data_IF_883319146184
#
_entry.id   IF_883319146184
#
_cell.length_a   1.000
_cell.length_b   1.000
_cell.length_c   1.000
_cell.angle_alpha   90.00
_cell.angle_beta   90.00
_cell.angle_gamma   90.00
#
_symmetry.space_group_name_H-M   'P 1'
#
loop_
_entity.id
_entity.type
_entity.pdbx_description
1 polymer ?
#
# COMPACT_ATOMS: atom_id res chain seq x y z
N UNK A 1 -24.88 -58.46 -19.83
CA UNK A 1 -23.71 -57.77 -20.80
C UNK A 1 -22.66 -57.15 -19.57
N UNK A 2 -21.36 -57.14 -19.44
CA UNK A 2 -20.38 -56.37 -19.21
C UNK A 2 -20.66 -56.02 -17.37
N UNK A 3 -20.13 -56.71 -16.45
CA UNK A 3 -19.19 -56.22 -15.28
C UNK A 3 -18.05 -56.53 -15.15
N UNK A 4 -17.21 -55.84 -15.06
CA UNK A 4 -16.09 -55.20 -14.99
C UNK A 4 -15.48 -54.13 -15.37
N UNK A 5 -16.07 -52.83 -14.50
CA UNK A 5 -14.93 -51.93 -14.46
C UNK A 5 -13.65 -52.31 -14.35
N UNK A 6 -12.50 -51.48 -14.96
CA UNK A 6 -11.54 -51.92 -14.59
C UNK A 6 -10.93 -51.16 -13.37
N UNK A 7 -9.88 -51.14 -12.22
CA UNK A 7 -9.77 -50.27 -11.31
C UNK A 7 -9.55 -49.19 -11.57
N UNK A 8 -9.52 -48.84 -12.44
CA UNK A 8 -8.93 -47.48 -13.32
C UNK A 8 -9.80 -46.84 -13.22
N UNK A 9 -11.01 -47.27 -14.19
CA UNK A 9 -12.27 -46.42 -14.40
C UNK A 9 -12.84 -46.65 -12.97
N UNK A 10 -13.11 -47.19 -12.29
CA UNK A 10 -13.47 -47.06 -10.86
C UNK A 10 -13.12 -45.88 -9.76
N UNK A 11 -11.57 -46.10 -9.88
CA UNK A 11 -11.11 -45.02 -9.56
C UNK A 11 -11.07 -43.35 -10.12
N UNK A 12 -11.35 -43.44 -11.30
CA UNK A 12 -11.66 -42.32 -12.14
C UNK A 12 -12.78 -41.72 -12.07
N UNK A 13 -13.84 -42.29 -11.62
CA UNK A 13 -15.67 -42.36 -11.26
C UNK A 13 -15.52 -41.85 -10.36
N UNK A 14 -14.86 -42.29 -9.49
CA UNK A 14 -14.71 -41.74 -7.74
C UNK A 14 -14.19 -40.77 -7.79
N UNK A 15 -13.11 -40.35 -8.59
CA UNK A 15 -12.57 -38.74 -8.63
C UNK A 15 -13.29 -37.76 -9.38
N UNK A 16 -14.16 -38.17 -10.33
CA UNK A 16 -14.64 -37.52 -10.92
C UNK A 16 -16.44 -36.85 -9.95
N UNK A 17 -16.49 -37.84 -9.22
CA UNK A 17 -17.59 -37.71 -8.14
C UNK A 17 -17.39 -36.96 -6.90
N UNK A 18 -16.05 -37.09 -6.35
CA UNK A 18 -15.68 -36.21 -5.64
C UNK A 18 -15.54 -34.75 -6.38
N UNK A 19 -15.01 -34.66 -7.41
CA UNK A 19 -15.15 -33.49 -8.14
C UNK A 19 -16.17 -32.77 -8.34
N UNK A 20 -17.21 -33.08 -8.60
CA UNK A 20 -18.86 -32.93 -8.79
C UNK A 20 -19.29 -32.68 -7.69
N UNK A 21 -19.37 -32.99 -6.17
CA UNK A 21 -19.49 -32.53 -4.74
C UNK A 21 -18.53 -31.29 -4.63
N UNK A 22 -17.20 -31.26 -4.45
CA UNK A 22 -16.42 -30.15 -4.55
C UNK A 22 -17.07 -29.05 -5.07
N UNK A 23 -18.00 -28.79 -6.60
CA UNK A 23 -18.31 -27.90 -7.76
C UNK A 23 -19.39 -27.43 -6.78
N UNK A 24 -20.18 -28.78 -6.48
CA UNK A 24 -21.53 -28.25 -6.21
C UNK A 24 -21.48 -27.56 -4.36
N UNK A 25 -20.95 -27.85 -3.48
CA UNK A 25 -20.61 -27.36 -2.58
C UNK A 25 -20.22 -25.82 -2.67
N UNK A 26 -19.44 -25.76 -3.82
CA UNK A 26 -18.59 -24.14 -3.93
C UNK A 26 -19.89 -23.54 -4.43
N UNK A 27 -20.33 -23.90 -5.53
CA UNK A 27 -21.55 -23.40 -5.87
C UNK A 27 -22.86 -22.92 -5.02
N UNK A 28 -22.78 -23.26 -4.12
CA UNK A 28 -23.72 -23.48 -2.41
C UNK A 28 -23.25 -22.43 -2.19
N UNK A 29 -21.57 -22.31 -1.48
CA UNK A 29 -20.99 -21.09 -1.30
C UNK A 29 -20.81 -19.52 -2.09
N UNK A 30 -20.56 -19.79 -3.07
CA UNK A 30 -20.92 -18.94 -4.49
C UNK A 30 -21.99 -18.11 -4.15
N UNK A 31 -23.46 -19.11 -4.57
CA UNK A 31 -25.19 -18.02 -4.34
C UNK A 31 -24.79 -17.48 -3.22
N UNK A 32 -24.83 -17.42 -2.03
CA UNK A 32 -24.34 -17.21 -0.45
C UNK A 32 -23.53 -15.68 -0.43
N UNK A 33 -22.64 -15.66 -1.28
CA UNK A 33 -21.66 -14.89 -1.35
C UNK A 33 -22.27 -13.18 -2.09
N UNK A 34 -21.84 -12.43 -1.40
CA UNK A 34 -22.21 -10.91 -2.15
C UNK A 34 -20.96 -10.19 -2.18
N UNK A 35 -20.87 -9.86 -4.34
CA UNK A 35 -19.83 -9.32 -4.31
C UNK A 35 -20.03 -8.15 -4.74
N UNK A 36 -19.26 -7.05 -3.67
CA UNK A 36 -19.10 -5.03 -3.73
C UNK A 36 -18.05 -5.04 -4.60
N UNK A 37 -18.85 -3.90 -5.33
CA UNK A 37 -17.43 -3.28 -6.34
C UNK A 37 -17.76 -1.86 -5.76
N UNK A 38 -15.95 -1.44 -5.43
CA UNK A 38 -16.41 0.32 -4.88
C UNK A 38 -15.46 0.95 -6.30
N UNK A 39 -16.06 2.12 -6.42
CA UNK A 39 -15.87 2.90 -7.50
C UNK A 39 -15.44 4.79 -6.93
N UNK A 40 -14.62 4.91 -7.40
CA UNK A 40 -14.40 6.19 -7.54
C UNK A 40 -12.80 6.47 -8.06
N UNK A 41 -12.59 8.17 -8.46
CA UNK A 41 -11.51 8.53 -8.45
C UNK A 41 -10.34 7.85 -7.84
N UNK A 42 -8.94 8.21 -7.95
CA UNK A 42 -7.76 8.18 -7.00
C UNK A 42 -7.88 8.62 -6.04
N UNK A 43 -7.01 8.24 -5.05
CA UNK A 43 -7.22 8.75 -3.48
C UNK A 43 -8.91 8.62 -2.44
N UNK A 44 -10.31 8.42 -3.54
CA UNK A 44 -11.27 8.24 -2.76
C UNK A 44 -11.35 7.48 -1.28
N UNK A 45 -10.45 6.53 -0.89
CA UNK A 45 -10.87 5.87 0.29
C UNK A 45 -11.19 4.95 -0.02
N UNK A 46 -11.03 4.40 -1.10
CA UNK A 46 -11.39 2.90 -1.51
C UNK A 46 -10.77 1.54 -1.07
N UNK A 47 -9.66 2.08 -1.13
CA UNK A 47 -8.40 0.80 -0.11
C UNK A 47 -8.65 1.07 1.30
N UNK A 48 -8.89 2.45 1.65
CA UNK A 48 -9.16 2.42 3.30
C UNK A 48 -10.43 1.83 3.45
N UNK A 49 -11.58 1.71 2.82
CA UNK A 49 -12.79 0.92 3.31
C UNK A 49 -12.32 -0.52 3.44
N UNK A 50 -11.93 -1.38 3.05
CA UNK A 50 -11.69 -2.34 2.57
C UNK A 50 -11.05 -2.75 3.90
N UNK A 51 -9.60 -1.55 3.86
CA UNK A 51 -8.69 -1.63 5.10
C UNK A 51 -9.60 -2.01 6.36
N UNK A 52 -10.77 -1.26 6.35
CA UNK A 52 -11.50 -1.27 7.42
C UNK A 52 -12.68 -1.96 7.69
N UNK A 53 -12.64 -3.04 6.49
CA UNK A 53 -13.58 -4.34 6.63
C UNK A 53 -12.58 -5.34 6.85
N UNK A 54 -11.54 -5.56 6.91
CA UNK A 54 -10.54 -6.57 7.43
C UNK A 54 -10.47 -5.60 8.68
N UNK A 55 -10.37 -4.74 9.23
CA UNK A 55 -10.16 -4.40 11.06
C UNK A 55 -11.56 -4.70 11.50
N UNK A 56 -12.47 -4.96 11.38
CA UNK A 56 -14.27 -4.60 11.56
C UNK A 56 -14.60 -6.67 12.09
N UNK A 57 -13.81 -6.99 10.63
CA UNK A 57 -14.79 -7.96 10.38
C UNK A 57 -13.90 -9.34 10.12
N UNK A 58 -12.42 -9.53 9.52
CA UNK A 58 -11.27 -10.48 9.65
C UNK A 58 -10.43 -10.54 10.33
N UNK A 59 -10.73 -9.89 11.89
CA UNK A 59 -9.36 -10.53 12.89
C UNK A 59 -8.49 -9.49 12.56
N UNK A 60 -8.68 -8.35 12.04
CA UNK A 60 -7.09 -7.01 11.83
C UNK A 60 -6.80 -7.73 10.94
N UNK A 61 -5.18 -7.29 11.27
CA UNK A 61 -4.44 -7.70 10.37
C UNK A 61 -3.02 -8.48 11.10
N UNK A 62 -2.47 -9.50 10.71
CA UNK A 62 -1.27 -10.28 11.41
C UNK A 62 -0.35 -9.74 11.70
N UNK A 63 0.79 -9.98 12.14
CA UNK A 63 1.92 -9.19 12.61
C UNK A 63 3.01 -9.16 11.48
N UNK A 64 3.02 -10.16 10.27
CA UNK A 64 3.52 -10.69 9.35
C UNK A 64 2.91 -9.48 8.19
N UNK A 65 1.84 -8.93 8.37
CA UNK A 65 1.00 -8.71 7.14
C UNK A 65 1.63 -6.75 7.57
N UNK A 66 1.51 -6.44 9.40
CA UNK A 66 1.61 -5.52 9.39
C UNK A 66 3.64 -4.88 9.44
N UNK A 67 4.05 -5.81 8.86
CA UNK A 67 5.74 -5.78 8.86
C UNK A 67 5.77 -5.67 6.94
N UNK A 68 4.93 -6.23 6.74
CA UNK A 68 4.99 -5.95 4.97
C UNK A 68 4.49 -4.49 4.40
N UNK A 69 3.63 -4.00 5.60
CA UNK A 69 3.00 -2.44 5.61
C UNK A 69 4.02 -1.23 5.62
N UNK A 70 4.97 -1.73 6.27
CA UNK A 70 6.38 -0.91 6.98
C UNK A 70 6.83 -0.48 5.78
N UNK A 71 7.18 -1.22 4.57
CA UNK A 71 7.73 -0.33 3.57
C UNK A 71 6.90 0.58 2.73
N UNK A 72 5.53 0.20 2.63
CA UNK A 72 4.28 1.43 2.17
C UNK A 72 4.74 2.37 3.05
N UNK A 73 4.72 2.96 4.25
CA UNK A 73 5.18 3.77 5.14
C UNK A 73 6.16 4.75 4.94
N UNK A 74 7.59 3.75 4.60
CA UNK A 74 8.33 4.04 4.33
C UNK A 74 8.56 5.30 3.19
N UNK A 75 7.92 4.77 1.87
CA UNK A 75 7.57 4.80 0.35
C UNK A 75 6.75 6.05 0.41
N UNK A 76 5.74 5.96 1.57
CA UNK A 76 4.77 7.29 1.57
C UNK A 76 5.65 8.36 2.30
N UNK A 77 6.43 8.22 3.45
CA UNK A 77 7.09 8.99 3.95
C UNK A 77 8.32 9.95 3.16
N UNK A 78 8.94 8.84 2.02
CA UNK A 78 10.03 9.40 1.33
C UNK A 78 9.44 10.14 -0.29
N UNK A 79 8.14 9.80 -0.50
CA UNK A 79 7.45 10.47 -1.58
C UNK A 79 7.00 11.82 -1.48
N UNK A 80 6.30 11.64 0.19
CA UNK A 80 5.78 13.53 0.33
C UNK A 80 7.00 14.02 0.78
N UNK A 81 7.99 13.75 1.27
CA UNK A 81 9.36 14.76 1.75
C UNK A 81 9.47 15.40 0.04
N UNK A 82 10.06 14.21 -0.65
CA UNK A 82 10.01 14.44 -2.38
C UNK A 82 8.99 15.77 -2.57
N UNK A 83 8.27 15.31 -2.35
CA UNK A 83 7.15 15.96 -3.48
C UNK A 83 6.91 17.71 -2.30
N UNK A 84 7.39 17.57 -1.08
CA UNK A 84 7.17 19.09 -0.82
C UNK A 84 8.44 19.34 -0.99
N UNK A 85 9.93 19.35 -1.29
CA UNK A 85 10.91 19.68 -1.93
C UNK A 85 10.74 20.27 -3.05
N UNK A 86 10.04 19.37 -3.79
CA UNK A 86 9.63 20.01 -4.84
C UNK A 86 8.99 21.44 -5.13
N UNK A 87 7.98 20.82 -4.39
CA UNK A 87 6.95 22.02 -4.51
C UNK A 87 7.37 23.49 -3.94
N UNK A 88 8.47 23.24 -2.80
CA UNK A 88 9.10 24.15 -2.37
C UNK A 88 10.59 24.58 -3.58
N UNK A 89 10.46 24.07 -4.63
CA UNK A 89 11.82 24.87 -5.63
C UNK A 89 10.42 25.63 -6.45
N UNK A 90 8.94 24.74 -7.05
CA UNK A 90 8.46 25.26 -7.80
C UNK A 90 8.05 27.01 -6.94
N UNK A 91 7.64 27.23 -6.18
CA UNK A 91 7.27 27.95 -5.21
C UNK A 91 8.30 29.36 -4.65
N UNK A 92 9.16 29.28 -5.24
CA UNK A 92 11.00 30.07 -5.00
C UNK A 92 10.74 29.96 -3.22
N UNK A 93 10.28 29.13 -2.54
CA UNK A 93 10.40 29.67 -1.19
C UNK A 93 11.77 28.86 -0.31
N UNK A 94 12.89 30.22 0.23
CA UNK A 94 14.01 29.48 0.55
C UNK A 94 13.86 28.85 2.05
N UNK A 95 15.34 27.83 1.83
CA UNK A 95 15.46 27.47 3.23
C UNK A 95 15.63 28.52 4.14
N UNK A 96 14.86 27.85 5.40
CA UNK A 96 15.60 28.32 7.02
C UNK A 96 16.86 28.26 7.41
N UNK A 97 16.93 26.93 7.29
CA UNK A 97 18.22 25.74 7.26
C UNK A 97 18.85 26.11 6.45
N UNK A 98 20.05 26.25 6.25
CA UNK A 98 21.07 26.07 5.34
C UNK A 98 21.68 24.80 5.26
N UNK A 99 21.53 23.54 6.08
CA UNK A 99 21.66 22.56 6.05
C UNK A 99 20.90 21.76 5.23
N UNK A 100 19.91 22.32 5.24
CA UNK A 100 18.72 21.70 4.43
C UNK A 100 18.56 21.41 2.82
N UNK A 101 19.54 22.15 2.58
CA UNK A 101 20.30 22.04 1.19
C UNK A 101 20.96 21.11 0.59
N UNK A 102 21.76 20.17 1.46
CA UNK A 102 22.33 19.16 1.40
C UNK A 102 21.28 17.59 1.77
N UNK A 103 20.83 18.09 2.68
CA UNK A 103 19.63 17.25 2.96
C UNK A 103 18.77 16.71 1.89
N UNK A 104 18.00 18.15 1.68
CA UNK A 104 16.94 17.89 0.12
C UNK A 104 17.61 17.15 -1.25
N UNK A 105 19.10 17.60 -1.26
CA UNK A 105 19.42 17.02 -2.48
C UNK A 105 19.59 15.00 -2.22
N UNK A 106 19.90 15.04 -0.49
CA UNK A 106 20.08 13.27 -0.42
C UNK A 106 18.85 12.82 -0.58
N UNK A 107 18.11 13.43 -0.36
CA UNK A 107 16.10 12.96 0.19
C UNK A 107 15.87 12.38 -1.69
N UNK A 108 16.08 13.26 -2.36
CA UNK A 108 15.85 13.56 -3.72
C UNK A 108 16.73 12.47 -4.74
N UNK A 109 17.86 11.81 -4.07
CA UNK A 109 18.63 11.30 -4.88
C UNK A 109 18.35 9.52 -4.03
N UNK A 110 17.21 9.68 -2.82
CA UNK A 110 17.65 8.18 -2.24
C UNK A 110 15.90 7.35 -2.58
N UNK A 111 16.16 6.36 -2.60
CA UNK A 111 15.73 5.38 -3.43
C UNK A 111 15.57 3.91 -2.08
N UNK A 112 14.11 3.38 -2.31
CA UNK A 112 13.94 2.31 -0.75
C UNK A 112 13.47 0.78 -1.96
N UNK A 113 14.34 0.24 -1.29
CA UNK A 113 13.97 -1.30 -2.03
C UNK A 113 12.75 -1.79 -1.72
N UNK A 114 12.81 -2.85 -2.65
CA UNK A 114 11.37 -3.85 -2.71
C UNK A 114 11.82 -4.62 -1.50
N UNK A 115 12.32 -5.05 -0.89
CA UNK A 115 13.28 -6.32 -0.22
C UNK A 115 12.31 -5.91 1.41
N UNK A 116 11.76 -6.77 1.81
CA UNK A 116 10.75 -6.62 3.10
C UNK A 116 11.98 -6.19 4.03
N UNK A 117 12.84 -6.97 4.13
CA UNK A 117 14.46 -6.73 4.93
C UNK A 117 14.82 -5.60 5.22
N UNK A 118 14.42 -4.43 4.47
CA UNK A 118 15.26 -3.07 4.11
C UNK A 118 14.44 -2.33 5.68
N UNK A 119 15.94 -2.13 5.64
CA UNK A 119 15.24 -0.04 6.58
C UNK A 119 15.84 0.38 6.22
N UNK A 120 14.83 1.55 6.36
CA UNK A 120 15.39 3.39 6.24
C UNK A 120 16.51 3.58 6.76
N UNK A 121 17.66 4.31 6.14
CA UNK A 121 19.01 5.01 6.59
C UNK A 121 18.41 5.90 7.84
N UNK A 122 19.14 5.66 8.90
CA UNK A 122 18.62 6.95 9.99
C UNK A 122 19.41 8.05 9.59
N UNK A 123 20.20 8.37 8.45
CA UNK A 123 20.62 9.62 8.03
C UNK A 123 19.67 10.47 6.90
N UNK A 124 18.46 9.22 6.57
CA UNK A 124 17.95 10.05 5.75
C UNK A 124 16.68 10.61 6.67
N UNK A 125 16.41 9.59 7.75
CA UNK A 125 15.16 9.68 8.85
C UNK A 125 15.74 11.08 9.42
N UNK A 126 16.47 11.66 9.24
CA UNK A 126 17.05 13.10 9.95
C UNK A 126 17.33 14.14 8.99
N UNK A 127 17.72 13.61 7.93
CA UNK A 127 17.16 14.33 6.98
C UNK A 127 15.60 15.23 6.73
N UNK A 128 14.83 13.79 6.75
CA UNK A 128 13.53 14.36 6.77
C UNK A 128 12.55 14.69 7.80
N UNK A 129 13.44 14.70 8.87
CA UNK A 129 12.43 15.06 10.10
C UNK A 129 13.25 16.61 10.14
N UNK A 130 14.25 16.79 9.96
CA UNK A 130 15.29 18.37 10.09
C UNK A 130 14.42 19.07 8.67
N UNK A 131 14.03 18.38 7.57
CA UNK A 131 13.27 19.26 6.38
C UNK A 131 11.88 19.44 6.81
N UNK A 132 11.24 18.69 7.47
CA UNK A 132 9.48 19.05 7.66
C UNK A 132 9.58 20.08 8.88
N UNK A 133 10.42 20.53 9.59
CA UNK A 133 10.72 21.24 11.05
C UNK A 133 10.92 22.96 10.53
N UNK A 134 11.42 22.91 9.23
CA UNK A 134 12.05 24.08 8.66
C UNK A 134 10.98 24.93 8.49
N UNK A 135 10.89 26.16 8.64
CA UNK A 135 9.40 26.73 8.66
C UNK A 135 9.19 26.90 6.73
N UNK A 136 10.25 26.86 6.08
CA UNK A 136 9.87 26.79 4.61
C UNK A 136 8.94 26.09 4.02
N UNK A 137 9.31 25.03 4.87
CA UNK A 137 8.34 23.78 4.57
C UNK A 137 6.53 23.83 5.09
N UNK A 138 6.16 24.61 5.91
CA UNK A 138 5.28 24.91 6.64
C UNK A 138 4.86 25.91 5.60
N UNK A 139 5.43 26.80 5.33
CA UNK A 139 5.30 27.62 4.29
C UNK A 139 4.85 27.28 2.85
N UNK A 140 5.07 26.08 2.58
CA UNK A 140 4.50 25.64 1.54
C UNK A 140 3.85 24.66 1.45
N UNK A 141 3.02 24.07 2.34
CA UNK A 141 2.32 23.46 2.81
C UNK A 141 0.64 24.56 3.10
N UNK A 142 1.33 25.21 3.76
CA UNK A 142 0.08 26.55 3.51
C UNK A 142 -0.23 26.83 2.34
N UNK A 143 0.71 27.47 1.53
CA UNK A 143 0.48 27.23 0.33
C UNK A 143 -0.23 26.75 -0.46
N UNK A 144 -0.17 26.01 -0.56
CA UNK A 144 0.02 24.58 -1.46
C UNK A 144 -1.28 23.46 -1.85
N UNK A 145 -2.32 24.77 -1.55
CA UNK A 145 -3.45 24.07 -1.70
C UNK A 145 -4.32 23.55 -3.23
N UNK A 146 -3.55 23.87 -4.10
CA UNK A 146 -3.94 23.10 -6.04
C UNK A 146 -2.86 23.50 -6.44
N UNK A 147 -1.63 24.01 -5.99
CA UNK A 147 -0.42 24.03 -7.19
C UNK A 147 0.46 22.78 -7.04
N UNK A 148 0.54 21.96 -6.87
CA UNK A 148 0.96 20.96 -6.63
C UNK A 148 -0.04 19.86 -5.98
N UNK A 149 0.66 18.19 -6.05
CA UNK A 149 0.29 17.31 -5.74
C UNK A 149 1.13 16.94 -4.43
N UNK A 150 0.01 16.80 -3.23
CA UNK A 150 1.11 16.03 -2.09
C UNK A 150 -0.29 14.67 -1.55
N UNK A 151 0.07 13.80 -1.01
CA UNK A 151 -0.42 12.66 -0.47
C UNK A 151 -1.31 13.20 0.89
N UNK A 152 -2.57 13.10 0.25
CA UNK A 152 -3.33 13.16 1.76
C UNK A 152 -2.96 12.85 3.20
N UNK A 153 -2.40 11.43 3.58
CA UNK A 153 -1.74 11.11 4.37
C UNK A 153 -0.27 11.62 4.64
N UNK A 154 0.59 12.88 4.24
CA UNK A 154 1.46 13.49 4.20
C UNK A 154 1.48 14.39 5.43
N UNK A 155 0.67 15.16 5.56
CA UNK A 155 0.58 16.13 7.06
C UNK A 155 0.17 15.55 8.14
#
# INVERSE_FOLDING_TARGET
MGLCLSAEEREGRERSNQIDRFLDEDNKKFKKECKILLLGSGESGKSTIVKQMKIMYQNGYSPQELFSWRLTVYKNSLESAQALIAARHKLDVKWTNKDNIEYAQRILQYHISNELSFRLSQDIVHAIDSIWRDPAIQEVVERGGSEYYLMDSAP
#
